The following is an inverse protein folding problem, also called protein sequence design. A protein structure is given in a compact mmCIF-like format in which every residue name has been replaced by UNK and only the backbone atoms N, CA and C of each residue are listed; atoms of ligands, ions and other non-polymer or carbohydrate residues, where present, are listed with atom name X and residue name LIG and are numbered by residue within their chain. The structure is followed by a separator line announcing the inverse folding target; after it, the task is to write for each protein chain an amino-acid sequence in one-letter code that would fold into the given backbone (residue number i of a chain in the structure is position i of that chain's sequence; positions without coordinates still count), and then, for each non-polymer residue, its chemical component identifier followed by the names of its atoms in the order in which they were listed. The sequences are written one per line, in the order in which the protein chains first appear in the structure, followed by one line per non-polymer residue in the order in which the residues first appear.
data_IF_147118942921
#
_entry.id   IF_147118942921
#
_cell.length_a   1.000
_cell.length_b   1.000
_cell.length_c   1.000
_cell.angle_alpha   90.00
_cell.angle_beta   90.00
_cell.angle_gamma   90.00
#
_symmetry.space_group_name_H-M   'P 1'
#
loop_
_entity.id
_entity.type
_entity.pdbx_description
1 polymer ?
#
# COMPACT_ATOMS: atom_id res chain seq x y z
N UNK A 1 -64.28 -0.47 -5.37
CA UNK A 1 -62.96 -0.41 -5.54
C UNK A 1 -62.56 -0.17 -3.87
N UNK A 2 -61.63 -1.07 -3.00
CA UNK A 2 -61.27 -0.80 -1.92
C UNK A 2 -60.66 0.03 -1.24
N UNK A 3 -60.71 0.64 -0.45
CA UNK A 3 -59.84 1.67 0.54
C UNK A 3 -58.57 0.65 0.89
N UNK A 4 -57.83 1.92 1.56
CA UNK A 4 -56.51 1.81 2.54
C UNK A 4 -54.98 1.24 2.79
N UNK A 5 -54.11 1.91 3.03
CA UNK A 5 -53.33 1.99 3.79
C UNK A 5 -52.62 2.56 3.51
N UNK A 6 -52.23 4.22 4.18
CA UNK A 6 -51.77 4.49 5.83
C UNK A 6 -50.37 4.20 5.54
N UNK A 7 -49.57 5.38 6.16
CA UNK A 7 -48.63 6.13 6.94
C UNK A 7 -47.20 5.39 7.16
N UNK A 8 -46.33 5.83 6.81
CA UNK A 8 -45.37 5.79 8.36
C UNK A 8 -43.86 7.09 7.89
N UNK A 9 -44.27 7.51 8.82
CA UNK A 9 -42.84 8.64 9.07
C UNK A 9 -41.49 7.70 9.44
N UNK A 10 -40.57 7.65 8.93
CA UNK A 10 -39.18 7.79 9.58
C UNK A 10 -37.86 8.67 9.31
N UNK A 11 -38.39 9.78 10.40
CA UNK A 11 -36.60 10.55 10.95
C UNK A 11 -35.62 9.89 11.48
N UNK A 12 -34.60 9.46 10.71
CA UNK A 12 -33.64 9.40 11.74
C UNK A 12 -32.29 10.28 11.23
N UNK A 13 -32.01 11.78 11.80
CA UNK A 13 -30.92 11.82 13.41
C UNK A 13 -29.27 10.90 13.06
N UNK A 14 -28.76 11.57 12.64
CA UNK A 14 -27.82 11.15 13.32
C UNK A 14 -26.52 11.99 13.15
N UNK A 15 -26.53 12.97 14.34
CA UNK A 15 -25.36 13.46 14.41
C UNK A 15 -24.09 12.38 14.51
N UNK A 16 -23.02 13.10 13.63
CA UNK A 16 -21.15 13.04 13.61
C UNK A 16 -20.95 13.82 14.16
N UNK A 17 -21.09 14.43 15.76
CA UNK A 17 -19.66 14.98 15.91
C UNK A 17 -18.40 13.88 15.62
N UNK A 18 -17.30 14.73 15.67
CA UNK A 18 -15.69 14.31 15.84
C UNK A 18 -15.25 14.06 14.83
N UNK A 19 -13.54 14.92 14.50
CA UNK A 19 -12.93 15.49 15.99
C UNK A 19 -12.08 16.84 15.72
N UNK A 20 -11.73 17.51 16.40
CA UNK A 20 -10.90 18.33 16.71
C UNK A 20 -9.43 17.60 16.04
N UNK A 21 -8.79 18.10 15.15
CA UNK A 21 -7.31 17.88 15.10
C UNK A 21 -7.10 19.43 14.89
N UNK A 22 -6.27 19.81 15.93
CA UNK A 22 -5.43 20.87 15.93
C UNK A 22 -4.16 20.45 15.10
N UNK A 23 -3.26 20.85 14.37
CA UNK A 23 -1.93 20.47 14.40
C UNK A 23 -1.27 21.43 15.43
N UNK A 24 -0.57 20.55 16.26
CA UNK A 24 0.27 20.65 17.03
C UNK A 24 1.05 21.68 16.54
N UNK A 25 1.62 22.89 17.18
CA UNK A 25 3.12 23.36 17.05
C UNK A 25 4.10 22.88 17.73
N UNK A 26 4.94 21.89 16.92
CA UNK A 26 6.57 22.23 18.04
C UNK A 26 7.51 23.13 17.18
N UNK A 27 7.77 24.58 17.64
CA UNK A 27 9.10 24.38 17.55
C UNK A 27 10.08 23.82 18.34
N UNK A 28 11.72 23.98 18.11
CA UNK A 28 12.74 23.52 18.57
C UNK A 28 13.43 22.36 17.70
N UNK A 29 14.47 22.36 17.22
CA UNK A 29 15.93 22.68 17.26
C UNK A 29 16.79 23.36 17.48
N UNK A 30 16.83 23.45 18.65
CA UNK A 30 17.87 24.11 19.30
C UNK A 30 18.88 23.24 20.00
N UNK A 31 20.10 22.57 19.14
CA UNK A 31 21.47 22.30 20.47
C UNK A 31 22.49 22.77 19.51
N UNK A 32 22.89 23.99 19.87
CA UNK A 32 24.26 24.19 19.93
C UNK A 32 24.70 23.10 21.08
N UNK A 33 26.64 23.49 21.06
CA UNK A 33 27.52 22.68 22.10
C UNK A 33 27.48 21.85 22.17
N UNK A 34 28.71 20.66 21.75
CA UNK A 34 29.60 20.99 22.66
C UNK A 34 30.13 20.04 23.80
N UNK A 35 30.25 18.93 23.53
CA UNK A 35 30.48 17.77 25.02
C UNK A 35 31.38 17.01 23.97
N UNK A 36 32.66 17.01 24.00
CA UNK A 36 33.68 15.89 24.04
C UNK A 36 33.74 15.73 25.52
N UNK A 37 34.03 14.28 25.33
CA UNK A 37 35.17 13.68 26.64
C UNK A 37 34.55 12.18 26.68
N UNK A 38 36.10 11.79 25.91
CA UNK A 38 36.62 10.36 26.51
C UNK A 38 35.85 9.38 27.63
N UNK A 39 35.91 8.33 27.65
CA UNK A 39 35.21 7.34 28.52
C UNK A 39 35.85 5.70 28.23
N UNK A 40 36.71 4.96 28.69
CA UNK A 40 37.21 3.73 28.42
C UNK A 40 36.29 3.00 29.35
N UNK A 41 36.24 2.28 28.51
CA UNK A 41 36.12 0.83 29.80
C UNK A 41 36.54 -0.32 28.72
N UNK A 42 36.87 -0.82 29.84
CA UNK A 42 38.18 -2.43 29.93
C UNK A 42 36.87 -3.58 29.80
N UNK A 43 38.11 -4.45 29.02
CA UNK A 43 37.90 -5.56 28.46
C UNK A 43 36.96 -6.44 29.48
N UNK A 44 36.18 -6.99 29.78
CA UNK A 44 35.85 -8.49 30.07
C UNK A 44 34.78 -9.62 29.82
N UNK A 45 35.49 -10.18 29.10
CA UNK A 45 35.16 -11.71 28.54
C UNK A 45 33.85 -12.16 29.35
N UNK A 46 32.83 -12.30 29.03
CA UNK A 46 31.94 -13.19 29.55
C UNK A 46 31.10 -13.57 28.38
N UNK A 47 31.02 -14.94 27.28
CA UNK A 47 30.50 -15.61 26.53
C UNK A 47 29.32 -15.86 27.31
N UNK A 48 28.01 -15.77 27.09
CA UNK A 48 26.81 -16.24 27.25
C UNK A 48 26.00 -16.16 26.29
N UNK A 49 25.64 -17.33 25.65
CA UNK A 49 25.23 -18.10 24.40
C UNK A 49 23.77 -17.94 25.13
N UNK A 50 22.99 -17.06 24.32
CA UNK A 50 21.54 -16.80 24.70
C UNK A 50 20.99 -16.88 23.44
N UNK A 51 20.77 -18.07 22.63
CA UNK A 51 19.55 -18.33 21.58
C UNK A 51 18.84 -17.45 21.46
N UNK A 52 18.99 -16.54 20.43
CA UNK A 52 17.83 -15.65 19.67
C UNK A 52 17.89 -15.80 17.99
N UNK A 53 17.92 -16.90 17.91
CA UNK A 53 17.33 -17.31 16.22
C UNK A 53 16.30 -16.53 16.13
N UNK A 54 16.54 -14.91 15.35
CA UNK A 54 15.61 -14.93 14.10
C UNK A 54 16.38 -13.73 13.39
N UNK A 55 17.12 -14.29 12.42
CA UNK A 55 17.52 -13.85 10.70
C UNK A 55 17.47 -12.50 10.77
N UNK A 56 18.95 -12.57 10.16
CA UNK A 56 19.58 -11.32 9.56
C UNK A 56 18.80 -10.42 8.55
N UNK A 57 19.17 -9.35 8.87
CA UNK A 57 18.91 -8.41 7.84
C UNK A 57 20.13 -8.04 7.15
N UNK A 58 20.64 -8.68 6.00
CA UNK A 58 21.03 -8.02 4.63
C UNK A 58 20.43 -8.55 3.26
N UNK A 59 20.25 -7.53 2.86
CA UNK A 59 19.50 -6.69 1.52
C UNK A 59 19.16 -5.64 1.90
N UNK A 60 19.35 -4.49 1.42
CA UNK A 60 19.50 -3.66 0.54
C UNK A 60 18.32 -2.74 0.89
N UNK A 61 18.24 -1.55 1.41
CA UNK A 61 16.48 -1.15 1.64
C UNK A 61 16.14 -0.39 0.09
N UNK A 62 16.03 -1.02 -0.94
CA UNK A 62 14.88 -0.78 -1.98
C UNK A 62 14.13 -0.02 -1.23
N UNK A 63 13.02 1.21 -1.15
CA UNK A 63 11.87 2.19 -0.24
C UNK A 63 11.05 1.10 -0.80
N UNK A 64 10.42 0.01 -0.21
CA UNK A 64 9.22 -0.37 -0.39
C UNK A 64 7.82 0.61 0.64
N UNK A 65 7.02 0.92 -0.63
CA UNK A 65 6.30 1.88 0.24
C UNK A 65 4.94 1.28 0.44
N UNK A 66 4.97 1.38 1.36
CA UNK A 66 3.33 0.56 2.00
C UNK A 66 1.93 0.69 1.38
N UNK A 67 0.99 0.18 1.46
CA UNK A 67 0.03 0.50 0.63
C UNK A 67 -0.67 1.07 1.01
N UNK A 68 -0.50 1.42 3.01
CA UNK A 68 -1.64 2.09 3.50
C UNK A 68 -0.67 3.83 4.03
N UNK A 69 0.25 4.04 3.01
CA UNK A 69 0.55 5.54 2.79
C UNK A 69 0.37 5.61 1.26
N UNK A 70 0.15 4.79 0.36
CA UNK A 70 -0.36 5.17 -0.72
C UNK A 70 -1.13 6.70 -0.80
N UNK A 71 -0.58 7.71 -1.23
CA UNK A 71 -1.72 8.58 -0.91
C UNK A 71 -1.96 9.25 -2.49
N UNK A 72 -3.19 9.88 -3.22
CA UNK A 72 -3.79 10.10 -4.64
C UNK A 72 -2.79 11.38 -4.90
N UNK A 73 -2.03 10.58 -5.93
CA UNK A 73 -0.57 11.81 -6.68
C UNK A 73 0.08 11.45 -6.48
N UNK A 74 0.81 10.69 -5.68
CA UNK A 74 1.82 9.80 -5.73
C UNK A 74 2.32 9.12 -6.97
N UNK A 75 3.56 8.87 -7.65
CA UNK A 75 3.88 8.41 -8.93
C UNK A 75 5.34 8.24 -8.38
N UNK A 76 6.15 7.10 -9.21
CA UNK A 76 7.13 6.53 -9.08
C UNK A 76 7.09 5.85 -7.59
N UNK A 77 6.04 5.31 -7.18
CA UNK A 77 6.43 3.83 -5.64
C UNK A 77 6.33 2.91 -6.61
N UNK A 78 7.06 1.80 -5.71
CA UNK A 78 7.26 0.69 -5.42
C UNK A 78 6.73 0.24 -4.24
N UNK A 79 5.99 -0.98 -5.00
CA UNK A 79 4.91 -1.77 -3.43
C UNK A 79 5.33 -3.04 -3.76
N UNK A 80 5.59 -4.01 -2.61
CA UNK A 80 5.69 -5.56 -2.85
C UNK A 80 4.84 -5.85 -2.50
N UNK A 81 3.09 -6.65 -2.68
CA UNK A 81 2.57 -7.45 -2.56
C UNK A 81 1.95 -8.67 -2.88
N UNK A 82 1.05 -9.71 -1.90
CA UNK A 82 0.22 -11.00 -2.64
C UNK A 82 -0.72 -10.08 -3.17
N UNK A 83 -0.88 -11.09 -4.54
CA UNK A 83 -1.92 -10.93 -5.05
C UNK A 83 -3.13 -11.79 -4.49
N UNK A 84 -3.87 -11.32 -3.57
CA UNK A 84 -5.43 -11.82 -3.06
C UNK A 84 -6.51 -12.74 -4.45
N UNK A 85 -6.50 -11.76 -5.51
CA UNK A 85 -7.83 -12.20 -6.53
C UNK A 85 -7.03 -11.69 -7.62
N UNK A 86 -7.44 -12.53 -8.34
CA UNK A 86 -7.46 -11.87 -9.84
C UNK A 86 -8.61 -11.90 -10.99
N UNK A 87 -9.07 -10.91 -11.27
CA UNK A 87 -10.42 -10.96 -11.75
C UNK A 87 -9.93 -11.33 -12.99
N UNK A 88 -11.38 -11.50 -13.81
CA UNK A 88 -11.76 -11.55 -15.38
C UNK A 88 -10.38 -11.11 -16.21
N UNK A 89 -9.32 -11.74 -17.41
CA UNK A 89 -9.28 -10.94 -18.21
C UNK A 89 -10.34 -10.26 -19.11
N UNK A 90 -10.39 -8.86 -19.58
CA UNK A 90 -11.35 -8.09 -20.60
C UNK A 90 -9.90 -7.52 -21.17
N UNK A 91 -11.00 -7.48 -22.34
CA UNK A 91 -10.21 -7.07 -23.57
C UNK A 91 -10.71 -5.54 -24.21
N UNK A 92 -9.64 -4.93 -24.20
CA UNK A 92 -9.92 -3.18 -24.28
C UNK A 92 -9.77 -3.38 -25.85
N UNK A 93 -10.33 -2.90 -26.59
CA UNK A 93 -10.16 -2.39 -28.33
C UNK A 93 -11.08 -3.83 -29.06
N UNK A 94 -11.36 -3.23 -30.47
CA UNK A 94 -11.69 -4.29 -31.21
C UNK A 94 -11.12 -3.96 -32.61
N UNK A 95 -10.11 -4.84 -32.36
CA UNK A 95 -9.45 -5.20 -34.09
C UNK A 95 -7.99 -5.34 -33.58
N UNK A 96 -6.68 -5.24 -34.48
CA UNK A 96 -5.54 -5.01 -34.75
C UNK A 96 -4.88 -4.67 -33.37
N UNK A 97 -5.39 -3.56 -32.51
CA UNK A 97 -4.47 -3.76 -31.17
C UNK A 97 -5.02 -3.66 -29.76
N UNK A 98 -5.53 -5.32 -30.15
CA UNK A 98 -6.23 -5.60 -28.86
C UNK A 98 -5.56 -5.45 -27.42
N UNK A 99 -5.89 -4.78 -26.60
CA UNK A 99 -5.22 -5.23 -25.61
C UNK A 99 -5.92 -5.47 -24.52
N UNK A 100 -5.44 -6.57 -23.89
CA UNK A 100 -5.87 -7.59 -22.45
C UNK A 100 -5.32 -6.93 -21.29
N UNK A 101 -6.73 -6.55 -20.19
CA UNK A 101 -6.01 -6.02 -19.24
C UNK A 101 -6.92 -6.80 -17.89
N UNK A 102 -6.17 -6.91 -16.93
CA UNK A 102 -7.22 -8.08 -15.75
C UNK A 102 -7.06 -7.12 -14.31
N UNK A 103 -8.24 -7.21 -13.91
CA UNK A 103 -8.04 -5.63 -12.44
C UNK A 103 -7.49 -7.73 -11.17
N UNK A 104 -6.51 -7.40 -10.55
CA UNK A 104 -6.30 -7.55 -9.69
C UNK A 104 -6.97 -6.80 -8.09
N UNK A 105 -6.77 -7.58 -6.68
CA UNK A 105 -6.60 -7.24 -5.50
C UNK A 105 -5.26 -7.53 -5.42
N UNK A 106 -4.49 -7.07 -4.90
CA UNK A 106 -3.29 -6.93 -4.18
C UNK A 106 -3.34 -6.79 -2.20
N UNK A 107 -2.99 -7.69 -2.05
CA UNK A 107 -2.73 -7.21 0.01
C UNK A 107 -1.52 -7.09 0.38
N UNK A 108 -1.02 -6.62 1.03
CA UNK A 108 0.02 -6.70 1.74
C UNK A 108 -0.26 -6.23 3.63
N UNK A 109 0.45 -6.53 4.37
CA UNK A 109 0.57 -5.89 5.60
C UNK A 109 -0.39 -4.84 6.09
N UNK A 110 -0.09 -4.08 5.42
CA UNK A 110 -0.79 -2.62 5.58
C UNK A 110 -2.22 -2.33 4.75
N UNK A 111 -2.81 -2.72 3.91
CA UNK A 111 -3.81 -2.87 3.50
C UNK A 111 -3.80 -3.86 2.32
N UNK A 112 -5.42 -3.28 1.45
CA UNK A 112 -5.43 -3.82 0.26
C UNK A 112 -5.15 -2.30 -0.89
N UNK A 113 -4.74 -3.18 -2.46
CA UNK A 113 -5.54 -1.53 -3.32
C UNK A 113 -5.69 -2.75 -4.84
N UNK A 114 -6.36 -2.12 -5.50
CA UNK A 114 -6.56 -2.62 -6.70
C UNK A 114 -5.34 -2.48 -8.03
N UNK A 115 -4.93 -2.92 -8.28
CA UNK A 115 -4.18 -2.98 -9.49
C UNK A 115 -4.88 -3.56 -10.57
N UNK A 116 -4.44 -3.07 -12.17
CA UNK A 116 -4.95 -3.56 -13.07
C UNK A 116 -3.18 -3.58 -14.15
N UNK A 117 -3.75 -5.66 -14.38
CA UNK A 117 -2.19 -5.76 -15.22
C UNK A 117 -2.59 -5.76 -16.46
N UNK A 118 -1.92 -5.64 -17.52
CA UNK A 118 -2.11 -5.40 -18.67
C UNK A 118 -1.34 -6.73 -19.63
N UNK A 119 -1.84 -6.60 -20.68
CA UNK A 119 -0.89 -7.57 -22.13
C UNK A 119 -0.51 -9.09 -21.15
N UNK A 120 0.44 -9.57 -21.30
CA UNK A 120 1.04 -10.38 -20.68
C UNK A 120 1.09 -10.37 -19.49
N UNK A 121 1.05 -9.74 -18.58
CA UNK A 121 1.29 -9.17 -17.47
C UNK A 121 -0.07 -9.71 -16.63
N UNK A 122 -0.89 -9.76 -16.88
CA UNK A 122 -2.62 -10.66 -16.93
C UNK A 122 -2.85 -11.78 -16.61
N UNK A 123 -1.74 -12.36 -17.73
CA UNK A 123 -1.73 -13.77 -18.38
C UNK A 123 -0.59 -14.47 -17.06
N UNK A 124 0.44 -13.94 -16.39
CA UNK A 124 1.11 -14.49 -15.41
C UNK A 124 0.57 -14.20 -14.02
N UNK A 125 -0.35 -13.56 -13.98
CA UNK A 125 -0.97 -13.09 -12.58
C UNK A 125 -1.73 -14.11 -12.23
N UNK A 126 -1.75 -14.83 -11.26
CA UNK A 126 -1.98 -15.48 -10.34
C UNK A 126 -2.88 -15.27 -8.98
N UNK A 127 -3.47 -15.74 -8.13
CA UNK A 127 -3.73 -15.56 -7.03
C UNK A 127 -2.79 -16.18 -6.23
N UNK A 128 -2.59 -15.99 -5.21
CA UNK A 128 -0.89 -16.50 -4.11
C UNK A 128 0.01 -16.35 -4.32
N UNK A 129 0.38 -15.44 -5.59
CA UNK A 129 1.68 -14.94 -6.23
C UNK A 129 2.06 -13.67 -5.44
N UNK A 130 3.31 -13.14 -4.89
CA UNK A 130 3.70 -12.41 -4.22
C UNK A 130 4.50 -11.24 -5.93
N UNK A 131 4.16 -10.33 -6.03
CA UNK A 131 4.49 -8.95 -6.60
C UNK A 131 5.18 -8.38 -6.40
N UNK A 132 5.85 -7.54 -7.14
CA UNK A 132 6.39 -6.52 -7.31
C UNK A 132 6.12 -5.18 -8.20
N UNK A 133 5.88 -4.52 -8.05
CA UNK A 133 5.21 -3.30 -8.64
C UNK A 133 6.42 -2.33 -8.76
N UNK A 134 6.89 -1.63 -9.84
CA UNK A 134 7.92 -0.86 -9.81
C UNK A 134 7.82 0.51 -10.62
N UNK A 135 7.94 1.51 -10.23
CA UNK A 135 7.67 3.00 -10.97
C UNK A 135 6.14 3.13 -10.95
N UNK A 136 5.02 2.37 -10.09
CA UNK A 136 3.68 2.99 -10.34
C UNK A 136 3.40 3.95 -9.94
N UNK A 137 2.22 4.49 -9.84
CA UNK A 137 1.27 5.76 -9.69
C UNK A 137 -0.08 5.51 -9.24
N UNK A 138 -0.26 5.98 -8.65
CA UNK A 138 -1.29 5.43 -7.58
C UNK A 138 -2.48 6.84 -7.70
N UNK A 139 -3.31 6.49 -8.72
CA UNK A 139 -4.62 7.12 -8.94
C UNK A 139 -5.95 6.87 -7.72
N UNK A 140 -7.19 8.07 -8.05
CA UNK A 140 -7.87 7.71 -6.96
C UNK A 140 -8.95 7.57 -8.07
N UNK A 141 -10.29 6.78 -7.82
CA UNK A 141 -11.12 6.72 -8.88
C UNK A 141 -12.55 6.68 -8.25
N UNK A 142 -13.33 7.16 -8.52
CA UNK A 142 -14.55 7.15 -7.55
C UNK A 142 -14.43 6.79 -6.07
N UNK A 143 -13.55 7.31 -5.53
CA UNK A 143 -12.88 7.67 -3.83
C UNK A 143 -12.24 6.09 -3.99
N UNK A 144 -11.80 5.08 -4.52
CA UNK A 144 -11.04 4.10 -4.56
C UNK A 144 -9.81 4.51 -4.85
N UNK A 145 -8.77 3.76 -3.90
CA UNK A 145 -6.79 3.59 -4.71
C UNK A 145 -6.80 2.59 -5.66
N UNK A 146 -6.60 3.19 -6.73
CA UNK A 146 -5.73 2.31 -7.57
C UNK A 146 -3.97 2.65 -7.90
N UNK A 147 -3.68 1.48 -8.16
CA UNK A 147 -2.58 1.56 -8.34
C UNK A 147 -2.06 1.35 -10.13
N UNK A 148 -1.49 1.86 -10.67
CA UNK A 148 -0.99 1.45 -12.36
C UNK A 148 -0.07 1.44 -12.10
N UNK A 149 0.68 0.83 -13.35
CA UNK A 149 2.11 0.56 -13.84
C UNK A 149 2.40 1.28 -14.82
N UNK A 150 4.03 1.78 -14.91
CA UNK A 150 3.82 2.50 -16.00
C UNK A 150 4.98 1.47 -16.93
N UNK A 151 4.80 1.59 -18.65
CA UNK A 151 5.19 0.82 -19.69
C UNK A 151 6.60 0.36 -19.18
N UNK A 152 7.27 1.29 -18.73
CA UNK A 152 8.89 1.45 -18.77
C UNK A 152 9.81 0.36 -17.62
N UNK A 153 8.93 0.07 -16.10
CA UNK A 153 9.56 -0.94 -15.14
C UNK A 153 8.41 -2.18 -15.19
N UNK A 154 6.97 -1.68 -15.35
CA UNK A 154 6.23 -2.34 -15.24
C UNK A 154 5.88 -3.66 -14.15
N UNK A 155 5.56 -4.89 -13.45
CA UNK A 155 5.07 -5.57 -12.28
C UNK A 155 6.38 -6.83 -12.25
N UNK A 156 6.76 -6.97 -11.78
CA UNK A 156 8.24 -7.64 -11.45
C UNK A 156 7.10 -9.13 -10.70
N UNK A 157 7.22 -10.53 -10.82
CA UNK A 157 6.47 -11.26 -10.37
C UNK A 157 7.66 -12.10 -9.31
N UNK A 158 7.40 -12.69 -7.85
CA UNK A 158 8.30 -12.99 -6.80
C UNK A 158 8.20 -14.45 -6.77
#
# INVERSE_FOLDING_TARGET
MHQITSSKQLKNKASIKQASIKPEENDYWVEDDDASEDDVFEDEDTEVAADQGSKGQPAEPTEVTKIKDLKKGLTHVTVEAKIEFVGEGNRKGAGYGENIYAPAFLRDNTGEIKLVFWNDDARKAKAGKKVRVVDGYVTMFHGELQLNTNKKKGVEFL
#
